data_IF_217173806881
#
_entry.id   IF_217173806881
#
_cell.length_a   1.000
_cell.length_b   1.000
_cell.length_c   1.000
_cell.angle_alpha   90.00
_cell.angle_beta   90.00
_cell.angle_gamma   90.00
#
_symmetry.space_group_name_H-M   'P 1'
#
loop_
_entity.id
_entity.type
_entity.pdbx_description
1 polymer ?
#
# COMPACT_ATOMS: atom_id res chain seq x y z
N UNK A 1 4.37 -6.57 -21.12
CA UNK A 1 5.06 -6.17 -20.01
C UNK A 1 5.58 -7.48 -19.29
N UNK A 2 6.90 -7.69 -19.09
CA UNK A 2 7.56 -8.96 -19.15
C UNK A 2 6.82 -9.33 -17.97
N UNK A 3 6.35 -10.35 -17.74
CA UNK A 3 5.89 -11.45 -16.40
C UNK A 3 6.54 -12.48 -15.83
N UNK A 4 6.68 -12.85 -14.77
CA UNK A 4 6.88 -14.23 -14.32
C UNK A 4 6.01 -15.14 -14.46
N UNK A 5 6.09 -16.47 -14.22
CA UNK A 5 5.42 -17.84 -14.61
C UNK A 5 4.07 -17.36 -13.08
N UNK A 6 4.73 -17.05 -12.37
CA UNK A 6 3.76 -17.07 -11.69
C UNK A 6 3.17 -16.52 -11.40
N UNK A 7 3.44 -14.88 -11.93
CA UNK A 7 2.73 -13.78 -11.97
C UNK A 7 1.74 -13.86 -13.43
N UNK A 8 2.43 -14.35 -14.27
CA UNK A 8 1.14 -15.11 -15.38
C UNK A 8 0.06 -15.89 -15.31
N UNK A 9 0.09 -16.99 -14.47
CA UNK A 9 -0.73 -17.61 -13.61
C UNK A 9 -1.37 -17.38 -12.78
N UNK A 10 -1.50 -16.04 -11.91
CA UNK A 10 -2.37 -15.02 -11.37
C UNK A 10 -2.94 -14.59 -12.26
N UNK A 11 -2.64 -13.80 -13.24
CA UNK A 11 -3.29 -12.92 -14.67
C UNK A 11 -4.29 -14.00 -14.83
N UNK A 12 -3.97 -15.24 -15.52
CA UNK A 12 -5.02 -16.21 -16.22
C UNK A 12 -5.83 -16.98 -15.04
N UNK A 13 -5.93 -16.27 -13.82
CA UNK A 13 -6.94 -16.66 -12.80
C UNK A 13 -6.35 -18.17 -11.86
N UNK A 14 -5.34 -18.34 -11.70
CA UNK A 14 -4.84 -19.50 -11.50
C UNK A 14 -5.30 -19.45 -9.20
N UNK A 15 -5.49 -18.27 -8.92
CA UNK A 15 -5.67 -18.13 -7.34
C UNK A 15 -6.94 -17.35 -7.36
N UNK A 16 -8.12 -17.28 -8.48
CA UNK A 16 -9.32 -16.58 -8.79
C UNK A 16 -9.43 -15.33 -9.66
N UNK A 17 -11.02 -14.71 -9.65
CA UNK A 17 -10.67 -13.57 -10.50
C UNK A 17 -10.35 -12.59 -9.93
N UNK A 18 -10.56 -12.22 -8.45
CA UNK A 18 -10.02 -11.02 -8.05
C UNK A 18 -8.55 -10.98 -7.93
N UNK A 19 -7.96 -11.73 -7.58
CA UNK A 19 -6.34 -11.86 -8.10
C UNK A 19 -6.13 -11.74 -9.30
N UNK A 20 -7.08 -12.09 -10.20
CA UNK A 20 -6.57 -11.99 -11.70
C UNK A 20 -6.90 -10.24 -11.85
N UNK A 21 -7.94 -9.79 -11.31
CA UNK A 21 -8.48 -8.41 -11.66
C UNK A 21 -7.27 -7.07 -11.08
N UNK A 22 -6.70 -8.00 -9.53
CA UNK A 22 -5.42 -7.12 -9.10
C UNK A 22 -4.52 -7.09 -10.39
N UNK A 23 -4.01 -8.38 -10.49
CA UNK A 23 -2.82 -8.51 -11.36
C UNK A 23 -3.10 -7.72 -13.03
N UNK A 24 -4.42 -7.67 -13.05
CA UNK A 24 -4.39 -7.16 -14.41
C UNK A 24 -4.13 -5.38 -14.44
N UNK A 25 -5.01 -4.99 -12.97
CA UNK A 25 -4.60 -3.44 -12.53
C UNK A 25 -2.84 -2.77 -12.51
N UNK A 26 -2.35 -3.97 -11.83
CA UNK A 26 -1.04 -3.83 -11.56
C UNK A 26 -0.44 -3.58 -13.28
N UNK A 27 -0.40 -4.48 -14.06
CA UNK A 27 -0.22 -4.43 -15.18
C UNK A 27 -0.41 -3.60 -15.76
N UNK A 28 -1.83 -2.85 -16.26
CA UNK A 28 -2.24 -1.73 -17.16
C UNK A 28 -1.51 -0.44 -16.29
N UNK A 29 -1.46 -0.29 -14.97
CA UNK A 29 -1.36 0.50 -14.14
C UNK A 29 0.77 0.79 -14.88
N UNK A 30 1.54 -0.53 -14.80
CA UNK A 30 2.88 -0.17 -15.32
C UNK A 30 2.75 -0.03 -16.41
N UNK A 31 1.98 -0.61 -17.31
CA UNK A 31 2.29 -0.59 -18.46
C UNK A 31 1.90 1.17 -18.89
N UNK A 32 0.98 2.01 -18.26
CA UNK A 32 0.56 3.58 -18.67
C UNK A 32 1.79 4.35 -18.38
N UNK A 33 2.57 3.86 -17.19
CA UNK A 33 3.65 4.79 -16.50
C UNK A 33 5.60 3.96 -17.60
N UNK A 34 5.16 3.18 -18.75
CA UNK A 34 6.63 2.86 -19.24
C UNK A 34 7.40 1.94 -18.69
N UNK A 35 6.31 1.19 -17.33
CA UNK A 35 7.20 0.03 -16.91
C UNK A 35 7.33 -1.27 -18.04
N UNK A 36 8.32 -1.88 -18.18
CA UNK A 36 8.80 -2.73 -19.37
C UNK A 36 8.45 -4.13 -18.94
N UNK A 37 8.57 -4.77 -17.53
CA UNK A 37 8.54 -5.92 -16.84
C UNK A 37 7.57 -5.82 -15.22
N UNK A 38 7.45 -6.23 -14.49
CA UNK A 38 7.70 -6.54 -13.22
C UNK A 38 7.90 -7.94 -12.48
N UNK A 39 8.21 -6.80 -10.87
CA UNK A 39 8.85 -7.75 -10.02
C UNK A 39 8.61 -8.00 -8.83
N UNK A 40 9.34 -8.84 -8.11
CA UNK A 40 8.37 -9.50 -6.75
C UNK A 40 8.96 -8.20 -5.64
N UNK A 41 7.70 -7.99 -4.94
CA UNK A 41 8.12 -7.35 -3.65
C UNK A 41 9.46 -7.74 -2.78
N UNK A 42 10.23 -7.50 -2.43
CA UNK A 42 11.68 -8.17 -1.49
C UNK A 42 11.62 -7.97 -0.33
N UNK A 43 10.79 -6.72 0.08
CA UNK A 43 11.11 -6.27 1.58
C UNK A 43 9.87 -7.19 2.77
N UNK A 44 9.97 -7.32 3.81
CA UNK A 44 9.29 -7.89 4.87
C UNK A 44 7.46 -7.60 4.99
N UNK A 45 7.78 -6.29 4.92
CA UNK A 45 6.26 -5.75 5.13
C UNK A 45 6.23 -4.84 4.13
N UNK A 46 4.96 -4.59 3.67
CA UNK A 46 4.47 -3.27 2.56
C UNK A 46 4.07 -1.87 3.65
N UNK A 47 3.68 -0.42 3.00
CA UNK A 47 3.32 0.48 3.74
C UNK A 47 2.03 1.19 3.01
N UNK A 48 1.10 1.42 3.46
CA UNK A 48 -0.21 1.98 2.88
C UNK A 48 -0.76 3.13 3.56
N UNK A 49 -1.36 3.58 2.89
CA UNK A 49 -2.43 5.06 3.08
C UNK A 49 -3.18 4.38 4.11
N UNK A 50 -3.66 5.14 5.30
CA UNK A 50 -4.56 4.92 6.12
C UNK A 50 -6.19 5.61 6.02
N UNK A 51 -5.95 6.90 5.24
CA UNK A 51 -7.05 7.40 5.21
C UNK A 51 -7.19 7.99 3.65
N UNK A 52 -8.41 8.26 3.35
CA UNK A 52 -9.02 8.99 2.26
C UNK A 52 -9.68 10.10 2.23
N UNK A 53 -10.18 10.54 3.69
CA UNK A 53 -11.04 12.00 3.68
C UNK A 53 -12.31 11.60 2.98
N UNK A 54 -13.36 12.55 3.66
CA UNK A 54 -14.72 12.49 2.98
C UNK A 54 -15.02 12.22 1.60
N UNK A 55 -14.15 13.05 0.69
CA UNK A 55 -14.58 13.10 -1.09
C UNK A 55 -13.75 11.73 -1.31
N UNK A 56 -13.32 10.80 -0.57
CA UNK A 56 -12.99 9.81 -0.66
C UNK A 56 -14.20 8.24 -0.43
N UNK A 57 -15.20 8.32 -1.14
CA UNK A 57 -15.28 7.56 -2.04
C UNK A 57 -15.86 6.12 -1.13
N UNK A 58 -17.16 6.14 -1.32
CA UNK A 58 -18.16 4.86 -1.23
C UNK A 58 -17.25 3.54 -1.44
N UNK A 59 -16.34 4.06 -3.37
CA UNK A 59 -15.88 2.68 -4.07
C UNK A 59 -15.02 2.50 -3.38
N UNK A 60 -13.70 2.76 -2.48
CA UNK A 60 -12.87 2.15 -1.83
C UNK A 60 -13.55 1.30 -0.89
N UNK A 61 -14.10 1.55 -0.06
CA UNK A 61 -15.21 0.69 1.20
C UNK A 61 -15.73 -0.38 0.75
N UNK A 62 -16.23 -0.16 -0.75
CA UNK A 62 -17.09 -1.08 -1.72
C UNK A 62 -15.88 -2.20 -2.22
N UNK A 63 -14.85 -2.14 -3.20
CA UNK A 63 -13.46 -2.74 -3.17
C UNK A 63 -12.85 -3.58 -1.90
N UNK A 64 -12.88 -2.90 -0.91
CA UNK A 64 -12.09 -3.35 0.51
C UNK A 64 -13.10 -4.58 0.61
N UNK A 65 -14.81 -4.41 0.80
CA UNK A 65 -15.80 -5.54 1.03
C UNK A 65 -15.71 -6.54 0.19
N UNK A 66 -15.22 -6.19 -1.33
CA UNK A 66 -15.13 -6.84 -2.68
C UNK A 66 -14.46 -7.75 -2.26
N UNK A 67 -13.08 -7.71 -1.80
CA UNK A 67 -11.76 -8.31 -1.26
C UNK A 67 -11.82 -8.99 -0.63
N UNK A 68 -12.63 -8.78 0.70
CA UNK A 68 -12.60 -9.24 1.89
C UNK A 68 -13.60 -10.35 1.41
N UNK A 69 -15.08 -10.49 0.85
CA UNK A 69 -16.10 -11.27 0.89
C UNK A 69 -15.17 -12.44 -0.35
N UNK A 70 -14.03 -12.14 -1.30
CA UNK A 70 -13.55 -13.35 -1.89
C UNK A 70 -12.37 -13.41 -0.79
N UNK A 71 -12.18 -13.44 -0.26
CA UNK A 71 -11.00 -14.20 1.13
C UNK A 71 -9.60 -13.84 0.41
N UNK A 72 -9.84 -12.40 -0.03
CA UNK A 72 -8.35 -12.10 -0.41
C UNK A 72 -7.80 -11.86 0.84
N UNK A 73 -6.55 -12.41 1.16
CA UNK A 73 -5.38 -11.61 2.04
C UNK A 73 -3.86 -11.05 1.66
N UNK A 74 -3.52 -9.89 1.93
CA UNK A 74 -2.03 -9.88 1.47
C UNK A 74 -1.21 -10.79 1.87
N UNK A 75 -0.13 -11.52 1.25
CA UNK A 75 0.85 -11.99 1.28
C UNK A 75 1.94 -11.38 2.06
N UNK A 76 1.68 -9.81 1.92
CA UNK A 76 3.20 -8.97 2.84
C UNK A 76 1.75 -8.44 3.59
N UNK A 77 2.28 -8.77 4.77
CA UNK A 77 1.33 -7.50 5.54
C UNK A 77 2.21 -6.55 5.60
N UNK A 78 1.39 -4.92 6.05
CA UNK A 78 1.48 -3.85 5.84
C UNK A 78 1.48 -3.30 7.44
N UNK A 79 2.35 -1.98 7.61
CA UNK A 79 2.38 -0.69 8.47
C UNK A 79 1.16 -0.13 7.55
N UNK A 80 0.67 1.15 8.31
CA UNK A 80 -0.47 2.21 7.20
C UNK A 80 0.36 3.67 7.94
N UNK A 81 0.05 4.70 6.98
CA UNK A 81 -0.13 5.84 7.59
C UNK A 81 -0.57 6.34 8.86
N UNK A 82 -0.41 7.40 9.64
CA UNK A 82 -1.12 7.76 10.61
C UNK A 82 -2.29 8.22 10.15
N UNK A 83 -3.11 7.94 11.66
CA UNK A 83 -4.27 8.08 11.61
C UNK A 83 -4.67 9.56 11.79
N UNK A 84 -6.05 9.59 10.43
CA UNK A 84 -5.83 11.46 10.30
C UNK A 84 -6.37 12.22 11.54
N UNK A 85 -6.87 11.96 12.69
CA UNK A 85 -7.41 12.63 13.70
C UNK A 85 -6.61 11.78 14.71
N UNK A 86 -5.52 12.73 15.58
CA UNK A 86 -5.06 12.06 16.81
C UNK A 86 -5.87 12.40 18.51
N UNK A 87 -6.09 11.04 18.82
CA UNK A 87 -7.33 11.31 20.14
C UNK A 87 -6.57 12.08 20.88
N UNK A 88 -5.20 12.01 20.81
CA UNK A 88 -4.20 12.95 22.31
C UNK A 88 -4.22 14.64 21.94
N UNK A 89 -4.24 14.96 20.85
CA UNK A 89 -4.59 16.75 20.84
C UNK A 89 -5.59 16.97 20.67
N UNK A 90 -5.98 17.87 21.45
CA UNK A 90 -7.27 18.67 22.11
C UNK A 90 -7.86 19.08 20.95
N UNK A 91 -9.14 18.79 20.53
CA UNK A 91 -10.02 19.79 19.79
C UNK A 91 -11.28 20.45 20.06
N UNK A 92 -11.70 21.09 19.50
CA UNK A 92 -12.82 22.20 20.48
C UNK A 92 -14.12 21.27 19.20
N UNK A 93 -15.18 21.70 19.87
CA UNK A 93 -16.62 21.30 19.18
C UNK A 93 -16.52 21.56 17.86
N UNK A 94 -16.28 22.61 17.05
CA UNK A 94 -16.35 22.80 15.68
C UNK A 94 -15.44 21.70 14.76
N UNK A 95 -14.43 21.72 15.41
CA UNK A 95 -13.29 20.73 14.97
C UNK A 95 -13.74 19.34 15.08
N UNK A 96 -14.50 18.89 15.85
CA UNK A 96 -14.91 17.38 16.11
C UNK A 96 -15.68 17.32 15.34
N UNK A 97 -17.29 18.42 15.00
CA UNK A 97 -17.99 18.01 14.35
C UNK A 97 -17.40 17.80 12.77
N UNK A 98 -16.39 19.05 12.15
CA UNK A 98 -15.71 18.46 10.67
C UNK A 98 -14.92 17.38 10.77
N UNK A 99 -14.44 16.89 11.97
CA UNK A 99 -13.41 15.46 11.59
C UNK A 99 -14.37 14.20 11.39
N UNK A 100 -15.56 14.41 12.47
CA UNK A 100 -16.19 13.48 12.21
C UNK A 100 -17.41 13.41 10.55
N UNK A 101 -17.27 14.22 10.51
CA UNK A 101 -17.61 14.58 9.02
C UNK A 101 -16.52 13.96 8.07
N UNK A 102 -15.46 14.24 7.95
CA UNK A 102 -14.52 13.92 7.46
C UNK A 102 -14.08 12.57 7.09
N UNK A 103 -14.43 12.21 8.37
CA UNK A 103 -13.32 10.82 8.40
C UNK A 103 -14.31 9.76 9.37
N UNK A 104 -15.37 10.08 9.01
CA UNK A 104 -16.62 9.15 9.77
C UNK A 104 -16.41 7.59 9.66
N UNK A 105 -16.19 7.27 8.62
CA UNK A 105 -15.95 6.05 8.26
C UNK A 105 -14.29 5.29 8.74
N UNK A 106 -13.44 6.42 9.29
CA UNK A 106 -12.16 5.54 9.29
C UNK A 106 -11.98 4.00 10.04
N UNK A 107 -13.15 4.07 10.86
CA UNK A 107 -13.31 2.80 11.93
C UNK A 107 -13.64 1.68 11.40
N UNK A 108 -14.53 1.58 10.11
CA UNK A 108 -15.18 1.00 9.13
C UNK A 108 -13.21 0.40 8.68
N UNK A 109 -12.83 1.77 7.65
CA UNK A 109 -11.62 1.07 7.06
C UNK A 109 -10.77 0.02 7.89
N UNK A 110 -10.06 0.66 8.68
CA UNK A 110 -9.12 -0.02 9.70
C UNK A 110 -9.86 -1.37 10.21
N UNK A 111 -10.69 -1.71 10.41
CA UNK A 111 -11.50 -2.86 10.18
C UNK A 111 -11.00 -3.73 8.72
N UNK A 112 -11.37 -3.23 8.14
CA UNK A 112 -11.22 -3.86 6.89
C UNK A 112 -9.64 -3.74 6.80
N UNK A 113 -8.55 -3.08 6.45
CA UNK A 113 -7.42 -3.30 6.68
C UNK A 113 -6.99 -4.46 7.59
N UNK A 114 -7.35 -4.59 8.67
CA UNK A 114 -6.68 -5.60 9.37
C UNK A 114 -7.56 -7.08 8.83
N UNK A 115 -8.44 -6.70 8.18
CA UNK A 115 -8.89 -8.44 7.34
C UNK A 115 -8.03 -8.81 6.43
N UNK A 116 -7.48 -7.38 5.27
CA UNK A 116 -6.73 -7.60 4.38
C UNK A 116 -5.16 -8.12 5.03
N UNK A 117 -5.14 -7.57 5.95
CA UNK A 117 -3.53 -7.59 6.39
C UNK A 117 -2.81 -6.61 7.04
N UNK A 118 -3.01 -5.54 8.14
CA UNK A 118 -2.88 -4.73 8.79
C UNK A 118 -1.89 -5.88 9.46
N UNK A 119 -0.66 -5.17 9.46
CA UNK A 119 0.60 -5.80 10.50
C UNK A 119 0.10 -5.91 12.14
N UNK A 120 -0.51 -4.62 12.70
CA UNK A 120 -1.10 -4.64 14.34
C UNK A 120 -1.83 -3.90 14.02
N UNK A 121 -2.67 -3.55 15.40
CA UNK A 121 -3.73 -2.40 15.87
C UNK A 121 -2.99 -1.43 15.94
N UNK A 122 -1.67 -0.75 15.77
CA UNK A 122 -0.99 0.17 16.14
C UNK A 122 0.29 0.75 15.18
N UNK A 123 0.55 -0.23 14.53
CA UNK A 123 1.01 -0.14 12.88
C UNK A 123 0.56 0.85 12.07
N UNK A 124 0.53 2.14 13.00
CA UNK A 124 0.29 3.16 12.32
C UNK A 124 1.12 4.48 12.63
N UNK A 125 2.08 4.63 11.10
CA UNK A 125 2.90 5.63 11.61
C UNK A 125 3.57 6.34 10.05
N UNK A 126 3.99 7.69 9.67
CA UNK A 126 4.68 7.69 8.66
C UNK A 126 6.21 7.76 8.95
N UNK A 127 6.47 7.39 9.71
CA UNK A 127 7.44 7.00 9.93
C UNK A 127 8.31 5.41 9.87
N UNK A 128 7.44 4.45 9.12
CA UNK A 128 7.37 3.09 9.55
C UNK A 128 8.48 2.39 9.29
N UNK A 129 9.72 2.89 8.98
CA UNK A 129 10.99 2.15 8.85
C UNK A 129 11.68 2.30 10.47
N UNK A 130 11.22 3.16 11.59
CA UNK A 130 11.88 2.95 13.01
C UNK A 130 11.99 2.02 13.33
N UNK A 131 12.92 1.55 14.00
CA UNK A 131 13.45 0.11 14.75
C UNK A 131 11.98 -0.26 15.87
N UNK A 132 11.33 0.18 16.17
CA UNK A 132 10.07 0.47 17.51
C UNK A 132 8.67 -0.01 16.27
N UNK A 133 8.82 0.15 14.94
CA UNK A 133 7.75 0.31 14.11
C UNK A 133 8.13 -1.40 13.81
N UNK A 134 9.31 -1.83 13.21
CA UNK A 134 9.97 -2.75 12.42
C UNK A 134 9.54 -2.82 11.15
N UNK A 135 9.17 -2.15 10.68
CA UNK A 135 9.09 -2.15 8.92
C UNK A 135 10.35 -1.42 8.37
N UNK A 136 11.67 -1.97 8.74
CA UNK A 136 12.86 -1.43 8.11
C UNK A 136 12.99 -2.27 6.95
N UNK A 137 13.31 -2.17 5.70
CA UNK A 137 13.82 -3.21 4.65
C UNK A 137 16.05 -2.77 5.02
N UNK A 138 15.84 -3.64 3.74
CA UNK A 138 17.48 -3.63 3.82
C UNK A 138 17.67 -3.02 2.38
N UNK A 139 19.02 -2.66 1.81
CA UNK A 139 19.56 -2.02 0.89
C UNK A 139 19.33 -2.99 -0.45
N UNK A 140 18.93 -1.97 -1.28
CA UNK A 140 18.40 -2.96 -2.61
C UNK A 140 17.04 -3.69 -2.30
N UNK A 141 16.45 -3.56 -1.28
CA UNK A 141 14.88 -4.46 -1.36
C UNK A 141 14.28 -3.76 -2.66
N UNK A 142 13.50 -4.34 -2.60
CA UNK A 142 11.69 -3.62 -3.49
C UNK A 142 10.71 -3.32 -2.78
N UNK A 143 10.10 -2.31 -2.79
CA UNK A 143 9.19 -2.17 -1.87
C UNK A 143 7.75 -1.66 -2.12
N UNK A 144 6.79 -2.14 -1.49
CA UNK A 144 5.22 -1.49 -2.07
C UNK A 144 4.83 -0.58 -0.68
N UNK A 145 5.40 0.73 -1.01
CA UNK A 145 5.19 1.55 -0.15
C UNK A 145 4.44 2.79 -0.49
N UNK A 146 3.25 3.51 0.14
CA UNK A 146 2.63 4.74 0.06
C UNK A 146 3.69 5.57 0.29
N UNK A 147 3.23 7.19 0.47
CA UNK A 147 3.60 7.94 1.61
C UNK A 147 4.66 8.42 1.53
N UNK A 148 5.07 9.94 0.75
CA UNK A 148 5.73 10.48 -0.08
C UNK A 148 7.41 10.54 1.14
N UNK A 149 7.69 10.73 2.40
CA UNK A 149 8.14 10.62 2.82
C UNK A 149 8.78 9.36 3.33
N UNK A 150 8.56 8.62 3.52
CA UNK A 150 8.65 7.35 3.65
C UNK A 150 9.46 6.37 2.45
N UNK A 151 8.93 6.77 1.36
CA UNK A 151 9.22 6.59 0.24
C UNK A 151 11.09 7.06 -0.09
N UNK A 152 10.80 8.56 -0.08
CA UNK A 152 11.96 9.28 0.10
C UNK A 152 12.95 8.71 1.09
N UNK A 153 12.83 8.30 2.46
CA UNK A 153 13.93 8.10 3.16
C UNK A 153 14.07 6.41 3.17
N UNK A 154 13.53 5.52 2.29
CA UNK A 154 13.67 4.33 1.54
C UNK A 154 14.77 4.62 0.19
N UNK A 155 14.53 5.21 -0.72
CA UNK A 155 15.19 5.47 -1.66
C UNK A 155 16.38 6.04 -0.92
N UNK A 156 16.74 7.08 -0.50
CA UNK A 156 17.66 8.19 -0.71
C UNK A 156 18.34 8.11 0.89
N UNK A 157 18.07 7.33 1.86
CA UNK A 157 18.79 6.47 2.83
C UNK A 157 19.43 5.76 3.27
N UNK A 158 17.68 4.40 2.87
CA UNK A 158 18.29 2.93 2.91
C UNK A 158 18.87 2.43 1.43
N UNK A 159 18.47 3.05 1.26
CA UNK A 159 18.81 2.54 -0.43
C UNK A 159 18.19 1.29 -0.78
N UNK A 160 16.98 1.38 -0.50
CA UNK A 160 15.84 0.46 -0.82
C UNK A 160 15.27 1.14 -2.32
N UNK A 161 14.60 -0.01 -2.67
CA UNK A 161 13.78 0.77 -4.16
C UNK A 161 11.91 0.59 -3.99
N UNK A 162 11.72 2.00 -3.74
CA UNK A 162 10.18 1.70 -3.89
C UNK A 162 9.35 3.26 -5.17
N UNK A 163 9.00 2.77 -6.01
CA UNK A 163 7.89 3.73 -6.55
C UNK A 163 6.62 4.63 -5.47
N UNK A 164 6.67 5.98 -6.06
CA UNK A 164 5.74 6.45 -5.33
C UNK A 164 4.18 6.54 -6.10
N UNK A 165 3.66 5.47 -5.80
CA UNK A 165 2.50 5.53 -6.69
C UNK A 165 1.25 5.21 -5.52
N UNK A 166 -0.03 5.07 -5.86
CA UNK A 166 -1.12 5.39 -5.28
C UNK A 166 -1.40 4.40 -3.78
N UNK A 167 -2.14 4.68 -2.93
CA UNK A 167 -1.89 3.77 -1.97
C UNK A 167 -2.80 2.51 -1.97
N UNK A 168 -3.48 2.66 -2.83
CA UNK A 168 -3.98 1.09 -4.10
C UNK A 168 -3.39 0.70 -4.24
N UNK A 169 -2.67 1.03 -5.38
CA UNK A 169 -2.01 0.13 -6.13
C UNK A 169 -0.54 -0.41 -5.32
N UNK A 170 -0.17 0.01 -3.79
CA UNK A 170 0.92 -0.03 -3.09
C UNK A 170 -0.18 -1.50 -2.57
N UNK A 171 -1.49 -1.23 -2.17
CA UNK A 171 -1.69 -2.55 -1.40
C UNK A 171 -2.23 -3.50 -2.65
N UNK A 172 -2.57 -3.14 -3.48
CA UNK A 172 -2.56 -4.35 -4.60
C UNK A 172 -1.32 -4.53 -4.79
N UNK A 173 -0.14 -4.26 -4.92
CA UNK A 173 1.87 -5.19 -4.88
C UNK A 173 1.95 -5.64 -3.97
N UNK A 174 1.18 -5.36 -2.64
CA UNK A 174 1.10 -6.18 -1.56
C UNK A 174 0.65 -7.31 -1.25
N UNK A 175 -0.71 -7.22 -2.38
CA UNK A 175 -1.10 -8.83 -2.09
C UNK A 175 -0.59 -9.76 -3.08
N UNK A 176 -0.24 -9.75 -3.91
CA UNK A 176 0.47 -11.00 -4.63
C UNK A 176 1.71 -10.74 -4.61
N UNK A 177 2.53 -10.01 -3.72
CA UNK A 177 3.44 -9.70 -4.26
C UNK A 177 4.33 -9.25 -5.54
N UNK A 178 3.54 -8.80 -5.99
CA UNK A 178 4.03 -8.05 -7.08
C UNK A 178 4.45 -6.56 -7.76
N UNK A 179 5.27 -6.30 -8.37
CA UNK A 179 5.41 -4.64 -8.06
C UNK A 179 5.96 -4.22 -9.62
N UNK A 180 5.66 -2.84 -9.83
CA UNK A 180 5.78 -2.44 -11.54
C UNK A 180 7.21 -1.84 -11.96
N UNK A 181 8.18 -2.35 -11.96
CA UNK A 181 9.45 -1.98 -12.84
C UNK A 181 9.71 -0.81 -13.27
N UNK A 182 9.47 0.60 -12.55
CA UNK A 182 9.58 1.75 -13.23
C UNK A 182 11.53 2.13 -13.43
N UNK A 183 11.76 2.93 -14.23
CA UNK A 183 13.01 3.59 -14.36
C UNK A 183 13.27 4.74 -13.57
N UNK A 184 11.83 5.50 -13.41
CA UNK A 184 12.35 6.25 -12.62
C UNK A 184 13.25 6.33 -11.20
N UNK A 185 13.36 5.52 -10.80
CA UNK A 185 14.24 4.97 -9.35
C UNK A 185 15.63 4.71 -9.30
N UNK A 186 15.94 5.23 -11.06
CA UNK A 186 17.68 5.71 -11.01
C UNK A 186 17.60 6.95 -9.90
N UNK A 187 17.48 7.22 -8.47
CA UNK A 187 17.34 8.28 -7.62
C UNK A 187 18.96 8.54 -6.83
N UNK A 188 18.97 9.43 -5.96
CA UNK A 188 20.68 9.70 -6.00
C UNK A 188 21.44 8.18 -5.03
N UNK A 189 21.10 6.87 -5.18
CA UNK A 189 21.24 6.01 -4.73
C UNK A 189 22.32 4.97 -5.67
N UNK A 190 22.78 5.88 -6.77
CA UNK A 190 23.10 5.16 -8.43
C UNK A 190 24.83 6.43 -8.61
N UNK A 191 24.44 7.63 -8.07
CA UNK A 191 25.44 8.26 -7.94
C UNK A 191 26.63 8.11 -6.97
#
# INVERSE_FOLDING_TARGET
>A
MELTREQQAILDGSQGEVYAKIMKTLVMYGETFGATKMVPVTSTYGHIVTSFGVIVIKGVFDLMDELIAAGVTSKQKFSADPRPVDKNVPSNLLQDIVFKVMYGPQKRYEEQLKKIGLLRDDAFTCACYFPEVGNRPNKGDILSWAESSAVNYANSVLGARCNRNSGIIEMFGSIPVSYTHLRAHETCADL
#
